data_IF_144337075470
#
_entry.id   IF_144337075470
#
_cell.length_a   1.000
_cell.length_b   1.000
_cell.length_c   1.000
_cell.angle_alpha   90.00
_cell.angle_beta   90.00
_cell.angle_gamma   90.00
#
_symmetry.space_group_name_H-M   'P 1'
#
loop_
_entity.id
_entity.type
_entity.pdbx_description
1 polymer ?
#
# COMPACT_ATOMS: atom_id res chain seq x y z
N UNK A 1 21.12 -41.41 18.18
CA UNK A 1 20.04 -40.73 17.89
C UNK A 1 18.60 -40.96 18.50
N UNK A 2 17.97 -40.43 19.70
CA UNK A 2 17.26 -40.79 20.28
C UNK A 2 16.07 -39.42 20.07
N UNK A 3 14.97 -39.51 18.84
CA UNK A 3 14.54 -38.55 18.31
C UNK A 3 13.57 -38.50 19.82
N UNK A 4 13.14 -37.35 20.18
CA UNK A 4 12.16 -37.18 21.19
C UNK A 4 10.24 -37.36 20.57
N UNK A 5 9.79 -38.23 20.86
CA UNK A 5 8.80 -38.41 20.26
C UNK A 5 7.86 -37.70 21.18
N UNK A 6 8.17 -37.36 22.35
CA UNK A 6 7.00 -36.58 23.10
C UNK A 6 6.97 -35.03 22.32
N UNK A 7 8.11 -34.80 22.54
CA UNK A 7 7.97 -33.61 21.96
C UNK A 7 7.93 -33.24 20.43
N UNK A 8 8.06 -33.95 19.67
CA UNK A 8 7.43 -33.93 18.24
C UNK A 8 5.79 -34.29 18.40
N UNK A 9 5.19 -34.69 19.01
CA UNK A 9 3.77 -34.56 19.29
C UNK A 9 3.06 -33.90 19.59
N UNK A 10 3.62 -33.23 20.99
CA UNK A 10 3.31 -31.70 21.43
C UNK A 10 3.53 -30.74 20.58
N UNK A 11 4.64 -30.78 19.90
CA UNK A 11 4.71 -29.94 18.72
C UNK A 11 3.43 -30.25 17.54
N UNK A 12 3.42 -30.95 16.96
CA UNK A 12 2.34 -31.44 16.17
C UNK A 12 0.77 -31.23 16.83
N UNK A 13 0.75 -31.56 17.68
CA UNK A 13 -0.60 -31.20 18.63
C UNK A 13 -0.99 -28.87 18.70
N UNK A 14 0.28 -28.50 18.67
CA UNK A 14 0.20 -26.83 18.42
C UNK A 14 -0.22 -26.88 17.75
N UNK A 15 0.81 -26.87 16.90
CA UNK A 15 0.14 -26.74 15.24
C UNK A 15 -1.09 -26.66 14.88
N UNK A 16 -1.50 -28.10 15.14
CA UNK A 16 -2.51 -28.57 15.19
C UNK A 16 -3.56 -27.76 15.27
N UNK A 17 -4.24 -27.54 16.75
CA UNK A 17 -4.63 -27.07 17.31
C UNK A 17 -4.77 -24.73 16.81
N UNK A 18 -3.53 -24.73 17.05
CA UNK A 18 -2.73 -23.35 16.41
C UNK A 18 -3.63 -22.85 14.87
N UNK A 19 -3.21 -24.04 13.57
CA UNK A 19 -3.70 -23.14 12.43
C UNK A 19 -5.50 -23.85 12.91
N UNK A 20 -6.02 -24.62 13.47
CA UNK A 20 -7.45 -24.52 13.80
C UNK A 20 -7.95 -23.29 14.19
N UNK A 21 -7.58 -22.42 15.26
CA UNK A 21 -7.48 -21.41 15.46
C UNK A 21 -7.92 -20.01 14.88
N UNK A 22 -6.32 -20.24 14.33
CA UNK A 22 -6.96 -19.03 12.90
C UNK A 22 -7.78 -19.10 11.74
N UNK A 23 -8.75 -20.62 11.69
CA UNK A 23 -9.20 -20.57 10.57
C UNK A 23 -10.14 -20.19 11.36
N UNK A 24 -10.81 -19.43 12.56
CA UNK A 24 -11.85 -18.85 13.14
C UNK A 24 -12.15 -17.23 12.67
N UNK A 25 -13.46 -17.12 12.76
CA UNK A 25 -13.51 -15.23 12.69
C UNK A 25 -13.53 -14.73 13.37
N UNK A 26 -13.02 -15.32 14.46
CA UNK A 26 -12.98 -14.26 15.86
C UNK A 26 -11.26 -14.02 15.92
N UNK A 27 -11.10 -12.40 16.16
CA UNK A 27 -10.00 -12.04 16.09
C UNK A 27 -9.20 -12.76 17.77
N UNK A 28 -9.38 -12.86 18.63
CA UNK A 28 -9.01 -13.26 20.25
C UNK A 28 -8.58 -14.49 19.84
N UNK A 29 -9.48 -15.23 18.94
CA UNK A 29 -8.90 -17.06 18.88
C UNK A 29 -7.76 -17.25 18.12
N UNK A 30 -7.92 -16.23 16.47
CA UNK A 30 -6.82 -15.98 15.77
C UNK A 30 -5.73 -15.60 16.43
N UNK A 31 -5.53 -14.64 18.03
CA UNK A 31 -4.98 -14.52 18.21
C UNK A 31 -4.23 -15.55 19.02
N UNK A 32 -4.74 -16.17 19.79
CA UNK A 32 -4.66 -17.20 20.15
C UNK A 32 -3.78 -18.65 19.71
N UNK A 33 -4.48 -18.51 18.31
CA UNK A 33 -4.02 -19.39 17.26
C UNK A 33 -2.62 -18.93 16.69
N UNK A 34 -2.13 -17.95 16.75
CA UNK A 34 -0.89 -17.21 16.49
C UNK A 34 0.13 -17.46 17.38
N UNK A 35 -0.21 -17.56 18.95
CA UNK A 35 0.39 -18.10 20.29
C UNK A 35 0.42 -19.01 20.54
N UNK A 36 -0.06 -20.19 19.96
CA UNK A 36 0.37 -21.51 19.88
C UNK A 36 1.13 -22.29 18.48
N UNK A 37 0.96 -21.12 17.85
CA UNK A 37 2.04 -21.75 16.65
C UNK A 37 3.36 -20.95 16.87
N UNK A 38 3.43 -19.55 17.72
CA UNK A 38 4.74 -19.27 18.08
C UNK A 38 5.63 -20.28 18.62
N UNK A 39 4.97 -20.75 19.90
CA UNK A 39 5.18 -22.04 20.80
C UNK A 39 5.89 -22.90 20.12
N UNK A 40 4.91 -23.82 19.06
CA UNK A 40 4.74 -24.77 18.05
C UNK A 40 6.55 -24.61 17.48
N UNK A 41 6.35 -23.51 16.74
CA UNK A 41 7.79 -23.41 16.17
C UNK A 41 9.06 -22.96 16.99
N UNK A 42 8.95 -22.86 17.96
CA UNK A 42 10.12 -22.58 19.01
C UNK A 42 10.46 -24.14 19.38
N UNK A 43 9.72 -24.73 19.84
CA UNK A 43 9.96 -25.84 19.87
C UNK A 43 10.48 -26.82 18.69
N UNK A 44 9.76 -26.56 17.56
CA UNK A 44 10.72 -27.22 16.03
C UNK A 44 12.08 -26.72 16.28
N UNK A 45 12.40 -25.28 16.70
CA UNK A 45 13.49 -25.18 16.61
C UNK A 45 14.46 -25.60 17.69
N UNK A 46 13.98 -26.04 19.06
CA UNK A 46 14.46 -26.72 19.79
C UNK A 46 14.44 -27.99 19.71
N UNK A 47 14.20 -28.77 18.81
CA UNK A 47 13.90 -30.20 18.59
C UNK A 47 15.03 -30.18 17.26
N UNK A 48 15.48 -29.33 16.67
CA UNK A 48 16.43 -29.41 15.63
C UNK A 48 17.83 -29.21 16.07
N UNK A 49 17.84 -28.65 17.35
CA UNK A 49 19.35 -28.33 18.24
C UNK A 49 20.09 -29.69 18.84
N UNK A 50 19.35 -30.78 18.63
CA UNK A 50 20.27 -32.13 19.12
C UNK A 50 20.51 -32.22 20.40
N UNK A 51 21.20 -32.75 20.85
CA UNK A 51 21.26 -33.51 22.30
C UNK A 51 21.59 -32.25 23.53
N UNK A 52 20.60 -32.77 24.42
CA UNK A 52 20.92 -31.86 26.19
C UNK A 52 22.40 -32.17 26.34
N UNK A 53 22.67 -31.31 26.23
CA UNK A 53 23.84 -30.50 27.12
C UNK A 53 23.72 -29.90 28.41
N UNK A 54 25.40 -29.19 28.55
CA UNK A 54 25.27 -28.22 29.65
C UNK A 54 24.97 -26.79 29.06
N UNK A 55 24.52 -25.98 30.19
CA UNK A 55 24.17 -24.66 29.63
C UNK A 55 25.46 -23.52 28.84
N UNK A 56 25.21 -23.33 27.45
CA UNK A 56 26.79 -22.76 26.97
C UNK A 56 27.78 -21.38 27.80
N UNK A 57 27.44 -21.89 29.27
CA UNK A 57 28.48 -20.61 29.84
C UNK A 57 29.66 -21.78 29.73
N UNK A 58 30.62 -20.76 29.94
CA UNK A 58 31.86 -20.92 29.72
C UNK A 58 32.83 -21.43 30.96
N UNK A 59 33.12 -22.63 31.32
CA UNK A 59 33.63 -23.32 32.29
C UNK A 59 34.83 -23.98 31.61
N UNK A 60 36.12 -23.35 32.53
CA UNK A 60 37.43 -24.15 32.16
C UNK A 60 37.65 -25.81 32.38
N UNK A 61 36.79 -26.30 33.58
CA UNK A 61 36.52 -27.75 33.69
C UNK A 61 35.56 -28.80 32.45
N UNK A 62 35.26 -27.85 31.96
CA UNK A 62 34.38 -28.80 30.84
C UNK A 62 35.05 -28.68 29.32
N UNK A 63 34.16 -30.01 29.12
CA UNK A 63 34.66 -30.12 27.18
C UNK A 63 33.70 -29.32 26.61
N UNK A 64 34.16 -28.93 25.36
CA UNK A 64 33.58 -27.98 24.61
C UNK A 64 32.50 -28.98 24.02
N UNK A 65 32.48 -30.16 23.64
CA UNK A 65 31.43 -31.06 22.98
C UNK A 65 30.63 -31.44 24.00
N UNK A 66 30.46 -31.19 25.55
CA UNK A 66 29.45 -31.51 26.50
C UNK A 66 28.54 -30.11 26.54
N UNK A 67 28.61 -29.39 26.12
CA UNK A 67 27.66 -28.02 25.73
C UNK A 67 26.50 -27.60 24.78
N UNK A 68 25.50 -27.46 24.79
CA UNK A 68 24.51 -27.21 23.97
C UNK A 68 24.64 -26.19 23.06
N UNK A 69 24.09 -26.63 21.92
CA UNK A 69 24.40 -25.51 20.86
C UNK A 69 23.36 -24.30 21.61
N UNK A 70 24.48 -23.11 21.12
CA UNK A 70 23.70 -21.93 21.39
C UNK A 70 23.27 -21.30 20.41
N UNK A 71 23.19 -22.05 18.92
CA UNK A 71 22.42 -20.65 17.97
C UNK A 71 20.68 -21.10 17.88
N UNK A 72 20.26 -22.20 18.60
CA UNK A 72 19.04 -22.55 18.44
C UNK A 72 18.44 -21.53 19.81
N UNK A 73 19.08 -21.69 20.53
CA UNK A 73 18.78 -20.91 21.93
C UNK A 73 18.59 -19.56 21.55
N UNK A 74 19.52 -18.35 20.90
CA UNK A 74 19.09 -17.70 20.62
C UNK A 74 18.45 -17.26 19.54
N UNK A 75 18.41 -18.08 18.35
CA UNK A 75 17.13 -17.74 17.61
C UNK A 75 15.58 -18.09 18.16
N UNK A 76 15.32 -18.66 19.42
CA UNK A 76 14.61 -18.94 20.55
C UNK A 76 14.32 -17.78 21.41
N UNK A 77 15.22 -17.12 21.15
CA UNK A 77 15.00 -15.72 22.57
C UNK A 77 14.89 -14.65 21.15
N UNK A 78 15.00 -14.96 20.00
CA UNK A 78 14.49 -14.03 19.36
C UNK A 78 13.56 -14.22 19.10
N UNK A 79 12.65 -15.27 18.51
CA UNK A 79 11.56 -15.50 17.98
C UNK A 79 10.66 -15.30 19.23
N UNK A 80 10.82 -15.43 20.61
CA UNK A 80 9.93 -14.71 21.66
C UNK A 80 9.69 -13.61 21.61
N UNK A 81 10.70 -12.85 21.44
CA UNK A 81 10.58 -11.22 21.36
C UNK A 81 9.37 -10.66 19.83
N UNK A 82 9.74 -10.98 18.89
CA UNK A 82 9.11 -10.92 18.02
C UNK A 82 7.43 -11.15 17.65
N UNK A 83 7.34 -12.49 18.62
CA UNK A 83 6.25 -12.75 18.79
C UNK A 83 4.98 -12.18 19.85
N UNK A 84 5.89 -11.75 20.82
CA UNK A 84 5.68 -11.10 21.73
C UNK A 84 5.46 -9.48 20.98
N UNK A 85 6.01 -8.53 20.47
CA UNK A 85 5.54 -7.55 19.72
C UNK A 85 4.61 -8.05 18.79
N UNK A 86 4.33 -9.21 17.79
CA UNK A 86 3.05 -9.06 17.27
C UNK A 86 1.86 -9.38 17.86
N UNK A 87 2.47 -10.65 19.14
CA UNK A 87 0.55 -10.01 19.88
C UNK A 87 0.30 -9.30 20.74
N UNK A 88 1.17 -8.30 21.09
CA UNK A 88 1.04 -6.63 21.86
C UNK A 88 0.34 -5.88 20.65
N UNK A 89 0.74 -6.12 19.25
CA UNK A 89 0.16 -5.16 18.25
C UNK A 89 -1.07 -5.48 17.73
N UNK A 90 -1.26 -7.26 17.96
CA UNK A 90 -2.62 -7.73 17.47
C UNK A 90 -3.27 -7.53 19.16
N UNK A 91 -3.52 -7.21 20.31
CA UNK A 91 -4.07 -7.40 20.84
C UNK A 91 -4.58 -5.84 20.87
N UNK A 92 -3.57 -4.68 20.74
CA UNK A 92 -3.95 -3.47 20.37
C UNK A 92 -5.05 -3.44 19.32
N UNK A 93 -4.91 -4.08 18.16
CA UNK A 93 -5.46 -4.18 17.51
C UNK A 93 -7.38 -4.56 17.73
N UNK A 94 -7.34 -6.25 18.44
CA UNK A 94 -8.17 -6.11 19.21
C UNK A 94 -8.93 -5.31 20.31
N UNK A 95 -8.17 -4.56 21.24
CA UNK A 95 -8.87 -3.54 21.76
C UNK A 95 -9.48 -2.67 21.02
N UNK A 96 -8.54 -2.30 20.17
CA UNK A 96 -9.10 -0.48 18.87
C UNK A 96 -10.71 -1.03 18.27
N UNK A 97 -10.77 -2.24 17.83
CA UNK A 97 -11.53 -2.89 17.15
C UNK A 97 -13.12 -2.83 18.41
N UNK A 98 -12.71 -3.58 19.37
CA UNK A 98 -13.81 -3.94 20.52
C UNK A 98 -14.13 -2.73 20.85
N UNK A 99 -13.50 -0.72 20.96
CA UNK A 99 -13.80 0.09 21.39
C UNK A 99 -14.66 0.77 20.27
N UNK A 100 -14.40 0.04 19.21
CA UNK A 100 -15.18 0.86 17.82
C UNK A 100 -16.36 0.37 17.16
N UNK A 101 -15.94 -1.04 17.14
CA UNK A 101 -17.20 -1.91 16.55
C UNK A 101 -17.93 -2.63 17.75
N UNK A 102 -17.77 -3.10 19.61
CA UNK A 102 -18.23 -3.25 20.10
C UNK A 102 -18.26 -5.31 20.15
N UNK A 103 -17.42 -5.37 18.77
CA UNK A 103 -17.24 -7.09 18.57
C UNK A 103 -16.29 -7.76 17.74
N UNK A 104 -15.93 -8.72 18.64
CA UNK A 104 -14.82 -9.26 18.15
C UNK A 104 -14.34 -10.37 16.39
N UNK A 105 -16.13 -10.61 15.84
CA UNK A 105 -15.97 -11.16 14.48
C UNK A 105 -15.94 -10.91 13.83
N UNK A 106 -15.09 -11.04 12.63
CA UNK A 106 -15.19 -10.92 11.29
C UNK A 106 -16.46 -10.53 10.73
N UNK A 107 -16.94 -9.98 9.93
CA UNK A 107 -18.46 -9.42 9.60
C UNK A 107 -18.15 -9.75 7.84
N UNK A 108 -18.93 -10.88 6.83
CA UNK A 108 -18.81 -10.26 5.78
C UNK A 108 -19.68 -8.98 4.90
N UNK A 109 -19.17 -7.76 5.09
CA UNK A 109 -20.28 -6.29 4.76
C UNK A 109 -20.77 -7.15 2.90
N UNK A 110 -22.55 -6.88 3.40
CA UNK A 110 -23.03 -6.88 2.00
C UNK A 110 -22.41 -6.22 0.62
N UNK A 111 -21.95 -4.62 1.01
CA UNK A 111 -21.14 -4.29 0.35
C UNK A 111 -19.74 -5.09 -0.59
N UNK A 112 -19.33 -5.97 0.41
CA UNK A 112 -18.22 -6.35 0.37
C UNK A 112 -18.28 -7.67 -0.96
N UNK A 113 -19.75 -8.28 -0.75
CA UNK A 113 -20.36 -9.36 -1.71
C UNK A 113 -20.92 -8.62 -3.08
N UNK A 114 -20.90 -7.39 -3.16
CA UNK A 114 -21.37 -6.75 -4.02
C UNK A 114 -20.52 -6.57 -4.93
N UNK A 115 -19.30 -5.96 -4.98
CA UNK A 115 -18.51 -5.50 -5.21
C UNK A 115 -17.34 -6.97 -5.69
N UNK A 116 -17.51 -8.02 -4.82
CA UNK A 116 -17.19 -9.52 -6.16
C UNK A 116 -17.91 -9.78 -7.01
N UNK A 117 -19.10 -9.48 -6.62
CA UNK A 117 -20.00 -9.59 -7.94
C UNK A 117 -19.97 -9.36 -8.95
N UNK A 118 -19.22 -8.06 -8.79
CA UNK A 118 -19.05 -6.76 -9.77
C UNK A 118 -18.61 -7.20 -10.96
N UNK A 119 -18.11 -7.48 -11.99
CA UNK A 119 -16.96 -8.36 -13.35
C UNK A 119 -16.13 -6.99 -13.22
N UNK A 120 -14.64 -7.42 -13.28
CA UNK A 120 -13.65 -6.63 -13.54
C UNK A 120 -13.34 -6.32 -14.89
N UNK A 121 -14.45 -6.45 -15.51
CA UNK A 121 -14.05 -6.02 -17.27
C UNK A 121 -14.55 -5.13 -17.59
N UNK A 122 -14.24 -3.58 -17.74
CA UNK A 122 -15.01 -2.45 -18.31
C UNK A 122 -14.62 -2.47 -19.13
N UNK A 123 -15.72 -1.96 -20.37
CA UNK A 123 -15.41 -1.68 -21.85
C UNK A 123 -14.78 -0.52 -22.19
N UNK A 124 -14.96 0.58 -21.32
CA UNK A 124 -14.39 1.70 -21.55
C UNK A 124 -12.51 1.60 -20.83
N UNK A 125 -12.43 1.49 -20.03
CA UNK A 125 -10.88 1.06 -19.79
C UNK A 125 -10.01 0.07 -20.71
N UNK A 126 -10.78 -0.86 -20.82
CA UNK A 126 -10.37 -2.32 -21.80
C UNK A 126 -10.52 -2.06 -22.88
N UNK A 127 -10.71 -1.13 -24.05
CA UNK A 127 -11.15 -0.71 -25.32
C UNK A 127 -9.47 -1.21 -25.75
N UNK A 128 -9.43 -1.64 -26.64
CA UNK A 128 -8.23 -1.46 -27.66
C UNK A 128 -7.90 0.26 -28.00
N UNK A 129 -6.61 0.72 -27.62
CA UNK A 129 -6.99 2.14 -27.91
C UNK A 129 -6.34 1.91 -29.40
N UNK A 130 -7.00 2.40 -30.50
CA UNK A 130 -6.88 2.85 -31.87
C UNK A 130 -5.24 3.28 -31.77
N UNK A 131 -4.39 2.85 -32.36
CA UNK A 131 -3.28 3.45 -33.16
C UNK A 131 -3.39 4.21 -33.43
N UNK A 132 -2.96 6.12 -33.34
CA UNK A 132 -3.29 6.78 -34.09
C UNK A 132 -1.78 6.90 -35.46
N UNK A 133 -2.45 6.40 -36.30
CA UNK A 133 -2.07 6.70 -37.84
C UNK A 133 -2.69 8.10 -37.94
N UNK A 134 -2.18 8.91 -37.70
CA UNK A 134 -3.14 10.22 -37.86
C UNK A 134 -1.90 10.97 -39.19
N UNK A 135 -2.06 11.20 -40.36
CA UNK A 135 -1.39 11.35 -41.46
C UNK A 135 -1.89 13.17 -41.77
N UNK A 136 -2.16 13.58 -39.89
CA UNK A 136 -2.76 15.04 -40.44
C UNK A 136 -1.38 16.03 -39.69
N UNK A 137 -0.50 16.86 -39.89
CA UNK A 137 0.50 17.29 -39.26
C UNK A 137 0.05 18.40 -38.73
N UNK A 138 0.66 18.57 -37.23
CA UNK A 138 -0.07 19.58 -35.78
C UNK A 138 0.06 20.39 -36.27
N UNK A 139 -0.45 21.05 -36.67
CA UNK A 139 -0.33 22.81 -37.43
C UNK A 139 -0.53 23.69 -35.99
N UNK A 140 0.52 24.10 -35.60
CA UNK A 140 0.42 25.44 -35.10
C UNK A 140 0.07 26.34 -35.53
N UNK A 141 -1.02 27.38 -35.03
CA UNK A 141 -1.73 28.98 -35.58
C UNK A 141 -0.68 29.87 -35.15
N UNK A 142 0.17 30.41 -35.98
CA UNK A 142 0.61 31.28 -35.68
C UNK A 142 0.35 32.89 -35.40
N UNK A 143 0.56 33.77 -34.41
CA UNK A 143 -0.17 34.93 -34.25
C UNK A 143 -0.73 35.63 -34.79
N UNK A 144 -0.82 35.29 -36.14
CA UNK A 144 -0.90 36.33 -37.46
C UNK A 144 -2.24 35.66 -38.14
N UNK A 145 -2.49 34.82 -37.37
CA UNK A 145 -3.97 33.63 -38.09
C UNK A 145 -3.63 32.69 -38.97
N UNK A 146 -2.37 32.45 -38.97
CA UNK A 146 -2.01 31.44 -40.53
C UNK A 146 -1.55 30.10 -39.74
N UNK A 147 -1.55 29.15 -40.24
CA UNK A 147 -1.37 27.89 -39.50
C UNK A 147 0.16 27.59 -40.57
N UNK A 148 1.11 27.32 -39.49
CA UNK A 148 2.32 27.21 -39.63
C UNK A 148 2.06 25.95 -39.48
N UNK A 149 2.72 25.45 -40.54
CA UNK A 149 3.66 23.86 -41.06
C UNK A 149 5.19 23.41 -41.18
N UNK A 150 5.47 22.58 -40.23
CA UNK A 150 6.72 22.04 -40.17
C UNK A 150 7.88 22.43 -41.62
N UNK A 151 7.32 22.60 -42.80
CA UNK A 151 7.75 22.74 -43.80
C UNK A 151 8.17 24.00 -44.05
N UNK A 152 7.58 25.47 -43.25
CA UNK A 152 7.66 26.59 -42.88
C UNK A 152 8.56 26.99 -42.47
N UNK A 153 8.95 26.05 -41.16
CA UNK A 153 10.20 26.32 -39.75
C UNK A 153 10.98 26.04 -40.65
N UNK A 154 11.70 25.50 -41.62
CA UNK A 154 12.48 24.99 -42.37
C UNK A 154 13.33 25.68 -43.28
N UNK A 155 12.60 26.63 -43.76
CA UNK A 155 12.86 28.05 -44.70
C UNK A 155 13.92 29.09 -43.83
N UNK A 156 14.00 29.10 -42.59
CA UNK A 156 14.27 30.66 -41.99
C UNK A 156 16.02 30.73 -41.52
N UNK A 157 16.45 29.56 -41.70
CA UNK A 157 17.77 29.37 -41.16
C UNK A 157 19.03 30.23 -42.40
N UNK A 158 19.26 31.32 -41.98
CA UNK A 158 19.63 32.04 -43.23
C UNK A 158 19.62 33.63 -42.85
N UNK A 159 20.44 33.87 -42.02
CA UNK A 159 21.06 35.30 -42.30
C UNK A 159 20.80 36.36 -41.65
N UNK A 160 20.99 37.10 -40.75
CA UNK A 160 21.93 38.22 -40.64
C UNK A 160 20.65 39.88 -40.58
N UNK A 161 21.77 40.46 -39.09
CA UNK A 161 21.93 41.79 -39.41
C UNK A 161 20.54 43.23 -38.56
N UNK A 162 20.70 43.48 -37.41
CA UNK A 162 20.82 44.46 -37.18
C UNK A 162 19.00 45.08 -36.69
N UNK A 163 18.81 45.57 -35.41
CA UNK A 163 17.94 46.76 -35.47
C UNK A 163 16.96 46.58 -34.55
N UNK A 164 17.16 47.14 -33.00
CA UNK A 164 16.78 47.90 -31.92
C UNK A 164 15.11 48.47 -32.59
N UNK A 165 14.33 48.22 -30.92
CA UNK A 165 13.27 48.82 -30.35
C UNK A 165 12.15 47.85 -30.85
N UNK A 166 10.81 47.93 -29.87
CA UNK A 166 10.49 48.75 -28.96
C UNK A 166 9.24 47.68 -28.42
N UNK A 167 9.07 47.48 -26.96
CA UNK A 167 8.41 46.55 -26.53
C UNK A 167 7.09 47.34 -26.42
N UNK A 168 5.34 46.42 -26.47
CA UNK A 168 4.50 47.26 -25.35
C UNK A 168 4.09 45.98 -24.79
N UNK A 169 3.98 45.25 -23.71
CA UNK A 169 3.09 44.49 -23.09
C UNK A 169 2.56 43.44 -23.59
N UNK A 170 2.66 42.39 -22.67
CA UNK A 170 1.93 40.74 -22.43
C UNK A 170 0.64 40.77 -21.77
N UNK A 171 -0.31 40.77 -22.10
CA UNK A 171 -1.46 40.38 -21.93
C UNK A 171 -1.42 39.85 -21.03
N UNK A 172 -1.71 39.55 -19.22
CA UNK A 172 -1.75 38.52 -18.55
C UNK A 172 -3.04 37.16 -19.06
N UNK A 173 -2.24 35.88 -19.02
CA UNK A 173 -3.25 34.84 -19.33
C UNK A 173 -4.49 34.75 -18.29
N UNK A 174 -5.69 34.38 -19.12
CA UNK A 174 -6.66 34.14 -18.07
C UNK A 174 -7.85 32.92 -18.77
N UNK A 175 -8.01 32.40 -17.71
CA UNK A 175 -9.25 31.20 -18.03
C UNK A 175 -10.40 31.62 -18.30
N UNK A 176 -11.50 31.03 -18.70
CA UNK A 176 -12.95 31.59 -18.48
C UNK A 176 -13.46 30.26 -17.73
N UNK A 177 -14.35 30.01 -16.94
CA UNK A 177 -14.89 29.35 -16.17
C UNK A 177 -16.60 29.64 -16.05
N UNK A 178 -17.41 28.90 -16.76
CA UNK A 178 -18.52 29.02 -16.98
C UNK A 178 -19.05 30.34 -18.21
N UNK A 179 -19.64 31.22 -17.31
CA UNK A 179 -19.81 32.67 -17.91
C UNK A 179 -18.72 34.14 -17.46
N UNK A 180 -17.75 33.58 -16.44
CA UNK A 180 -16.83 34.61 -15.96
C UNK A 180 -15.53 33.91 -16.96
N UNK A 181 -14.36 35.46 -16.99
CA UNK A 181 -13.56 35.11 -17.19
C UNK A 181 -12.54 35.68 -15.97
N UNK A 182 -11.58 34.66 -15.31
CA UNK A 182 -10.58 35.26 -14.53
C UNK A 182 -9.36 34.44 -14.92
N UNK A 183 -8.39 35.63 -14.14
CA UNK A 183 -6.57 35.49 -14.25
C UNK A 183 -6.54 34.24 -13.55
N UNK A 184 -5.17 33.04 -14.73
CA UNK A 184 -5.07 31.85 -14.26
C UNK A 184 -4.27 31.79 -13.19
N UNK A 185 -3.73 32.49 -12.45
CA UNK A 185 -3.10 32.54 -11.11
C UNK A 185 -3.93 32.44 -10.33
N UNK A 186 -5.16 33.17 -10.50
CA UNK A 186 -6.11 33.01 -9.29
C UNK A 186 -7.27 31.65 -9.08
N UNK A 187 -7.25 31.22 -10.70
CA UNK A 187 -7.91 29.71 -10.96
C UNK A 187 -7.04 28.56 -10.10
N UNK A 188 -6.19 28.31 -10.33
CA UNK A 188 -4.92 27.23 -9.88
C UNK A 188 -5.49 27.23 -8.28
N UNK A 189 -6.03 28.67 -7.71
CA UNK A 189 -6.19 28.44 -5.88
C UNK A 189 -7.83 28.10 -5.75
N UNK A 190 -8.45 27.86 -6.48
CA UNK A 190 -10.04 27.48 -6.07
C UNK A 190 -10.48 26.14 -6.23
N UNK A 191 -9.04 25.11 -6.96
CA UNK A 191 -9.47 23.87 -7.32
C UNK A 191 -8.87 22.90 -6.05
N UNK A 192 -8.22 23.72 -4.80
CA UNK A 192 -7.75 22.55 -4.05
C UNK A 192 -8.87 22.28 -2.93
N UNK A 193 -8.46 20.64 -2.90
CA UNK A 193 -9.54 20.08 -2.21
C UNK A 193 -9.93 20.67 -0.56
N UNK A 194 -10.65 20.83 -0.63
CA UNK A 194 -11.20 21.69 0.78
C UNK A 194 -11.44 23.28 1.40
N UNK A 195 -11.34 24.07 -0.37
CA UNK A 195 -11.84 24.78 -0.26
C UNK A 195 -13.72 25.16 -0.48
N UNK A 196 -14.22 26.53 0.73
CA UNK A 196 -15.44 26.59 1.15
C UNK A 196 -16.47 27.55 0.21
N UNK A 197 -15.84 27.73 -1.14
CA UNK A 197 -16.62 28.52 -2.01
C UNK A 197 -17.43 27.76 -2.65
N UNK A 198 -18.39 26.58 -2.41
CA UNK A 198 -19.82 25.93 -2.69
C UNK A 198 -21.12 26.99 -2.44
N UNK A 199 -21.15 27.88 -2.77
CA UNK A 199 -22.41 28.70 -2.50
C UNK A 199 -23.73 27.94 -3.55
N UNK A 200 -24.60 26.89 -3.10
CA UNK A 200 -25.57 26.28 -3.80
C UNK A 200 -26.70 27.17 -3.93
N UNK A 201 -26.73 27.44 -5.64
CA UNK A 201 -27.86 28.87 -6.06
C UNK A 201 -29.78 27.93 -5.82
N UNK A 202 -29.79 28.80 -5.76
CA UNK A 202 -31.45 28.48 -5.23
C UNK A 202 -31.91 27.46 -6.58
N UNK A 203 -32.13 26.43 -6.00
CA UNK A 203 -32.87 25.20 -7.21
C UNK A 203 -34.35 25.07 -5.96
N UNK A 204 -35.48 25.75 -6.13
CA UNK A 204 -36.23 25.90 -4.73
C UNK A 204 -37.27 26.37 -4.96
N UNK A 205 -37.59 26.38 -6.57
CA UNK A 205 -38.65 26.82 -7.32
C UNK A 205 -40.20 26.39 -7.14
N UNK A 206 -41.00 27.11 -5.93
CA UNK A 206 -42.46 26.83 -5.97
C UNK A 206 -43.26 26.93 -6.79
N UNK A 207 -44.22 25.61 -7.47
CA UNK A 207 -45.21 25.62 -7.92
C UNK A 207 -45.96 24.26 -7.27
#
# INVERSE_FOLDING_TARGET
MSVNLTLLTVMGALYACGIYLIMERSLTRVLLGLMLLANATNLLILATGGYAGLAPMFSKDTDPGDYNDPLPQALILTSIVISFAVTAFMLGIIYRTWVLARRDEIQDDVEDIRVAETPSFDAEDDSEIPLETSEFPLTMIGSDGKGITDSDLSGRSGADGSGRGDSPEAGEPTVKVGARTIKAEDAAAEEQPGSQNVTPGPEGGVK
#
